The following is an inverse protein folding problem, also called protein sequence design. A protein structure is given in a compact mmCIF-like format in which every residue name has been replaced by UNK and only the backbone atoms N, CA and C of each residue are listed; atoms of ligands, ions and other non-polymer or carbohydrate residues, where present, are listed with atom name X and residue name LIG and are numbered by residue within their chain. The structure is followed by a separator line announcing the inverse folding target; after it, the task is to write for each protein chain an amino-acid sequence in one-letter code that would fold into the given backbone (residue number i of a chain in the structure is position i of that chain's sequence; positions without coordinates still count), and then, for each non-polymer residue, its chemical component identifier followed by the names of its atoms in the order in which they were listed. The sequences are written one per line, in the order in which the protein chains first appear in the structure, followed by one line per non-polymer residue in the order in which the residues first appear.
data_IF_843561781766
#
_entry.id   IF_843561781766
#
_cell.length_a   1.000
_cell.length_b   1.000
_cell.length_c   1.000
_cell.angle_alpha   90.00
_cell.angle_beta   90.00
_cell.angle_gamma   90.00
#
_symmetry.space_group_name_H-M   'P 1'
#
loop_
_entity.id
_entity.type
_entity.pdbx_description
1 polymer ?
#
# COMPACT_ATOMS: atom_id res chain seq x y z
N UNK A 1 -47.55 46.69 -2.73
CA UNK A 1 -46.78 46.19 -1.94
C UNK A 1 -45.98 44.92 -1.31
N UNK A 2 -45.25 44.94 -2.30
CA UNK A 2 -45.03 42.88 -2.67
C UNK A 2 -43.55 43.14 -1.61
N UNK A 3 -43.46 41.73 -0.80
CA UNK A 3 -42.49 41.21 -0.04
C UNK A 3 -41.92 40.25 -0.87
N UNK A 4 -40.70 40.36 -1.05
CA UNK A 4 -39.92 39.26 -1.81
C UNK A 4 -38.69 38.71 -0.55
N UNK A 5 -39.14 37.66 -0.18
CA UNK A 5 -38.45 36.91 0.81
C UNK A 5 -37.29 36.30 -0.01
N UNK A 6 -36.15 36.76 0.58
CA UNK A 6 -34.71 36.30 -0.10
C UNK A 6 -34.22 35.10 0.09
N UNK A 7 -34.83 33.96 -0.46
CA UNK A 7 -34.20 32.90 0.00
C UNK A 7 -32.74 32.77 0.04
N UNK A 8 -31.78 32.43 0.84
CA UNK A 8 -30.31 32.94 1.37
C UNK A 8 -30.07 31.19 1.02
N UNK A 9 -29.50 30.47 -0.47
CA UNK A 9 -29.22 29.55 -0.91
C UNK A 9 -28.13 29.60 -0.24
N UNK A 10 -27.86 28.98 1.28
CA UNK A 10 -26.22 28.65 1.73
C UNK A 10 -26.04 27.19 1.43
N UNK A 11 -25.06 27.89 0.01
CA UNK A 11 -23.82 26.44 -0.56
C UNK A 11 -23.62 25.85 0.62
N UNK A 12 -23.92 24.42 0.16
CA UNK A 12 -23.31 23.53 1.32
C UNK A 12 -21.94 23.45 0.78
N UNK A 13 -21.14 24.29 1.79
CA UNK A 13 -20.01 23.83 1.67
C UNK A 13 -19.36 22.26 1.83
N UNK A 14 -19.55 21.47 1.17
CA UNK A 14 -18.89 19.94 1.58
C UNK A 14 -17.13 20.07 1.54
N UNK A 15 -17.02 19.80 2.93
CA UNK A 15 -15.35 20.03 2.88
C UNK A 15 -14.92 18.93 1.93
N UNK A 16 -13.52 19.66 1.18
CA UNK A 16 -12.65 19.30 0.17
C UNK A 16 -12.82 17.18 0.56
N UNK A 17 -13.27 16.65 -0.14
CA UNK A 17 -12.77 15.42 -0.38
C UNK A 17 -11.49 14.98 0.28
N UNK A 18 -11.51 14.48 1.25
CA UNK A 18 -10.27 14.38 1.94
C UNK A 18 -8.67 13.33 0.53
N UNK A 19 -7.76 14.20 0.97
CA UNK A 19 -6.65 13.91 0.03
C UNK A 19 -6.07 13.11 0.22
N UNK A 20 -5.00 12.01 -0.95
CA UNK A 20 -4.16 10.77 -0.35
C UNK A 20 -3.04 11.58 0.61
N UNK A 21 -2.36 10.52 0.89
CA UNK A 21 -1.06 11.25 1.69
C UNK A 21 0.02 10.78 1.71
N UNK A 22 0.98 12.09 0.44
CA UNK A 22 2.59 11.48 0.38
C UNK A 22 3.26 11.60 0.94
N UNK A 23 4.79 10.75 1.40
CA UNK A 23 5.56 11.28 2.17
C UNK A 23 7.01 10.33 1.59
N UNK A 24 7.75 11.41 1.34
CA UNK A 24 8.54 11.16 0.85
C UNK A 24 10.06 11.00 2.39
N UNK A 25 10.68 9.44 1.94
CA UNK A 25 11.77 8.90 2.69
C UNK A 25 12.84 8.71 2.11
N UNK A 26 13.70 8.61 2.76
CA UNK A 26 15.14 8.41 2.74
C UNK A 26 15.39 6.91 2.87
N UNK A 27 15.24 5.81 1.81
CA UNK A 27 16.09 4.62 2.42
C UNK A 27 17.49 4.57 1.87
N UNK A 28 18.03 3.14 1.48
CA UNK A 28 19.61 2.72 1.75
C UNK A 28 19.97 3.16 -0.03
N UNK A 29 19.16 3.44 -1.09
CA UNK A 29 19.35 3.44 -2.37
C UNK A 29 18.89 4.83 -2.80
N UNK A 30 18.38 5.49 -2.08
CA UNK A 30 17.37 6.68 -2.39
C UNK A 30 16.35 6.90 -2.04
N UNK A 31 16.03 7.58 -2.68
CA UNK A 31 14.52 8.65 -2.27
C UNK A 31 13.81 7.16 -2.35
N UNK A 32 12.29 6.98 -1.67
CA UNK A 32 11.02 6.38 -1.58
C UNK A 32 9.67 7.47 -1.29
N UNK A 33 9.29 7.52 -2.53
CA UNK A 33 8.02 8.17 -2.13
C UNK A 33 6.72 7.03 -1.59
N UNK A 34 5.95 7.21 -0.84
CA UNK A 34 4.66 6.49 -0.20
C UNK A 34 4.00 7.34 -0.22
N UNK A 35 2.94 6.74 -1.14
CA UNK A 35 1.14 7.17 -1.19
C UNK A 35 0.14 6.59 -0.50
N UNK A 36 -0.29 6.85 0.84
CA UNK A 36 -1.20 6.23 1.73
C UNK A 36 -2.52 6.37 0.71
N UNK A 37 -3.95 6.02 1.44
CA UNK A 37 -4.97 6.63 1.31
C UNK A 37 -5.67 8.00 2.35
N UNK A 38 -6.08 8.51 1.69
CA UNK A 38 -6.78 9.52 2.70
C UNK A 38 -7.72 9.41 4.47
N UNK A 39 -6.61 10.18 4.99
CA UNK A 39 -7.18 9.97 6.46
C UNK A 39 -7.17 11.10 7.06
N UNK A 40 -8.37 12.04 7.12
CA UNK A 40 -8.76 13.39 7.56
C UNK A 40 -8.10 13.47 9.12
N UNK A 41 -7.22 14.92 9.26
CA UNK A 41 -6.86 14.90 10.57
C UNK A 41 -6.30 14.13 11.57
N UNK A 42 -5.60 12.84 10.65
CA UNK A 42 -5.21 12.13 11.89
C UNK A 42 -3.44 11.94 11.36
N UNK A 43 -2.65 11.87 11.97
CA UNK A 43 -1.07 11.92 12.10
C UNK A 43 -1.33 9.96 11.55
N UNK A 44 -0.13 9.31 10.88
CA UNK A 44 0.19 7.99 10.76
C UNK A 44 0.66 7.58 11.82
N UNK A 45 -1.09 6.12 12.33
CA UNK A 45 -0.77 5.14 13.08
C UNK A 45 0.64 4.39 12.92
N UNK A 46 0.87 3.81 14.23
CA UNK A 46 2.14 3.01 14.57
C UNK A 46 2.33 2.13 13.67
N UNK A 47 1.12 1.47 13.09
CA UNK A 47 1.36 0.45 11.90
C UNK A 47 1.41 1.30 10.75
N UNK A 48 0.79 2.01 10.39
CA UNK A 48 1.54 2.86 8.98
C UNK A 48 2.44 3.19 8.88
N UNK A 49 3.27 3.95 10.27
CA UNK A 49 4.77 4.13 10.26
C UNK A 49 5.87 3.11 9.64
N UNK A 50 5.37 1.66 10.51
CA UNK A 50 5.77 0.03 10.37
C UNK A 50 5.91 -0.38 8.82
N UNK A 51 4.68 0.07 8.15
CA UNK A 51 4.59 -0.12 6.59
C UNK A 51 5.58 0.44 5.67
N UNK A 52 5.52 1.52 6.24
CA UNK A 52 6.43 2.72 5.32
C UNK A 52 7.45 2.08 5.42
N UNK A 53 8.39 2.04 7.08
CA UNK A 53 9.53 1.43 7.35
C UNK A 53 9.64 0.33 6.98
N UNK A 54 9.28 -0.25 6.63
CA UNK A 54 9.11 -1.79 6.23
C UNK A 54 9.33 -1.62 4.13
N UNK A 55 8.26 -0.76 3.26
CA UNK A 55 8.81 -0.46 2.60
C UNK A 55 10.10 0.01 1.69
N UNK A 56 10.17 1.21 2.29
CA UNK A 56 11.75 2.23 2.47
C UNK A 56 12.60 0.80 3.03
N UNK A 57 12.74 0.38 3.43
CA UNK A 57 14.08 -0.44 3.85
C UNK A 57 14.22 -1.45 2.74
N UNK A 58 13.01 -1.88 2.67
CA UNK A 58 12.76 -3.75 1.10
C UNK A 58 12.93 -2.60 -0.24
N UNK A 59 12.89 -1.42 -0.84
CA UNK A 59 12.29 -1.20 -1.62
C UNK A 59 12.95 -1.65 -3.13
N UNK A 60 14.26 -1.79 -3.17
CA UNK A 60 14.81 -2.43 -4.47
C UNK A 60 13.89 -4.08 -5.13
N UNK A 61 14.27 -4.54 -3.63
CA UNK A 61 13.56 -5.96 -3.36
C UNK A 61 11.70 -6.06 -3.89
N UNK A 62 11.17 -4.64 -3.43
CA UNK A 62 9.72 -4.97 -3.90
C UNK A 62 9.18 -4.56 -5.03
N UNK A 63 10.15 -3.20 -5.28
CA UNK A 63 10.13 -2.70 -7.02
C UNK A 63 10.31 -3.74 -7.81
N UNK A 64 11.22 -4.85 -7.51
CA UNK A 64 11.95 -5.88 -8.25
C UNK A 64 10.76 -7.15 -8.52
N UNK A 65 10.31 -7.46 -7.30
CA UNK A 65 9.02 -8.29 -7.58
C UNK A 65 7.40 -7.55 -7.69
N UNK A 66 6.96 -6.65 -7.83
CA UNK A 66 5.86 -5.35 -8.07
C UNK A 66 6.12 -5.66 -9.83
N UNK A 67 7.62 -5.28 -10.60
CA UNK A 67 7.45 -5.56 -11.70
C UNK A 67 7.37 -6.65 -12.44
N UNK A 68 8.03 -7.47 -11.77
CA UNK A 68 8.35 -8.91 -12.20
C UNK A 68 7.22 -9.81 -11.95
N UNK A 69 6.17 -9.49 -11.40
CA UNK A 69 5.02 -9.75 -11.40
C UNK A 69 4.07 -9.56 -12.17
N UNK A 70 4.55 -8.08 -12.53
CA UNK A 70 3.52 -7.52 -14.05
C UNK A 70 3.82 -7.66 -15.17
N UNK A 71 5.12 -8.15 -15.29
CA UNK A 71 5.53 -8.82 -16.51
C UNK A 71 5.31 -10.18 -16.77
N UNK A 72 4.47 -10.81 -15.60
CA UNK A 72 4.52 -12.34 -16.00
C UNK A 72 2.58 -12.30 -15.93
N UNK A 73 1.93 -11.70 -15.31
CA UNK A 73 1.03 -11.45 -14.96
C UNK A 73 -0.42 -10.16 -15.45
N UNK A 74 0.56 -8.97 -15.82
CA UNK A 74 -0.44 -7.59 -15.80
C UNK A 74 -0.07 -7.18 -14.89
N UNK A 75 -1.20 -5.97 -14.75
CA UNK A 75 -1.35 -5.10 -13.97
C UNK A 75 -2.27 -5.73 -12.69
N UNK A 76 -1.33 -5.55 -11.40
CA UNK A 76 -1.53 -6.40 -10.06
C UNK A 76 -0.46 -5.62 -9.27
N UNK A 77 -0.70 -5.82 -8.06
CA UNK A 77 -0.05 -5.58 -6.71
C UNK A 77 0.57 -6.61 -5.83
N UNK A 78 1.80 -5.89 -5.56
CA UNK A 78 2.29 -6.98 -4.47
C UNK A 78 1.18 -6.97 -3.00
N UNK A 79 1.18 -8.03 -2.17
CA UNK A 79 0.65 -8.71 -1.03
C UNK A 79 1.31 -9.02 0.21
N UNK A 80 1.45 -8.11 1.09
CA UNK A 80 2.63 -8.56 2.10
C UNK A 80 1.88 -8.93 2.93
N UNK A 81 2.44 -9.92 3.65
CA UNK A 81 1.95 -10.80 4.52
C UNK A 81 2.88 -11.41 5.79
N UNK A 82 2.70 -10.97 6.94
CA UNK A 82 3.49 -11.45 8.48
C UNK A 82 3.50 -12.55 8.25
N UNK A 83 4.35 -13.40 8.06
CA UNK A 83 4.37 -14.53 8.71
C UNK A 83 4.10 -15.25 10.30
N UNK A 84 3.13 -16.02 10.67
CA UNK A 84 3.17 -16.25 12.17
C UNK A 84 4.42 -17.33 12.40
N UNK A 85 5.17 -16.98 13.81
CA UNK A 85 5.92 -17.28 14.58
C UNK A 85 5.91 -18.90 14.16
N UNK A 86 6.21 -20.11 14.12
CA UNK A 86 5.72 -21.31 14.07
C UNK A 86 6.53 -21.99 15.35
N UNK A 87 7.65 -21.30 15.41
CA UNK A 87 8.88 -21.79 16.18
C UNK A 87 9.59 -20.41 17.33
N UNK A 88 9.61 -20.32 18.54
CA UNK A 88 10.17 -19.17 19.63
C UNK A 88 11.70 -19.60 19.26
N UNK A 89 12.76 -20.10 18.67
CA UNK A 89 14.37 -20.61 18.90
C UNK A 89 14.86 -20.23 17.71
N UNK A 90 14.58 -19.16 16.59
CA UNK A 90 15.49 -19.18 15.42
C UNK A 90 15.46 -17.31 15.55
N UNK A 91 16.46 -16.58 16.14
CA UNK A 91 17.08 -15.34 15.95
C UNK A 91 15.71 -14.52 16.30
N UNK A 92 15.80 -13.62 16.78
CA UNK A 92 14.64 -12.30 17.34
C UNK A 92 15.25 -11.20 16.18
N UNK A 93 16.06 -11.49 15.72
CA UNK A 93 17.02 -10.29 14.27
C UNK A 93 15.52 -10.75 13.23
N UNK A 94 14.97 -11.66 13.03
CA UNK A 94 14.25 -11.91 11.96
C UNK A 94 13.11 -11.68 11.38
N UNK A 95 12.01 -10.28 10.65
CA UNK A 95 10.38 -10.78 11.04
C UNK A 95 10.19 -10.75 9.00
N UNK A 96 9.83 -12.48 9.55
CA UNK A 96 9.48 -12.90 8.11
C UNK A 96 8.29 -12.31 7.49
N UNK A 97 8.27 -12.05 5.93
CA UNK A 97 6.58 -11.67 5.29
C UNK A 97 7.37 -12.31 3.95
N UNK A 98 5.60 -13.16 3.85
CA UNK A 98 5.10 -13.76 2.55
C UNK A 98 4.76 -12.83 1.56
N UNK A 99 5.09 -12.92 0.16
CA UNK A 99 5.17 -11.83 -0.92
C UNK A 99 4.39 -12.99 -1.79
N UNK A 100 3.22 -12.52 -2.38
CA UNK A 100 2.23 -12.64 -3.22
C UNK A 100 1.87 -11.72 -4.35
N UNK A 101 1.82 -12.26 -5.73
CA UNK A 101 1.31 -10.93 -6.28
C UNK A 101 0.04 -11.18 -7.13
N UNK A 102 -1.06 -10.06 -6.58
CA UNK A 102 -1.99 -10.02 -7.14
C UNK A 102 -2.76 -9.25 -8.55
N UNK A 103 -3.31 -9.90 -9.46
CA UNK A 103 -3.68 -9.64 -10.72
C UNK A 103 -5.19 -8.35 -10.18
N UNK A 104 -5.10 -7.15 -11.09
CA UNK A 104 -6.12 -7.03 -11.27
C UNK A 104 -7.68 -8.07 -12.40
N UNK A 105 -7.53 -8.71 -12.36
CA UNK A 105 -8.58 -9.74 -13.16
C UNK A 105 -8.67 -10.94 -12.95
N UNK A 106 -8.49 -11.11 -11.37
CA UNK A 106 -8.83 -12.40 -10.66
C UNK A 106 -10.45 -12.27 -9.89
N UNK A 107 -11.02 -12.81 -9.16
CA UNK A 107 -12.10 -12.70 -8.92
C UNK A 107 -11.60 -11.77 -6.96
N UNK A 108 -10.79 -11.77 -6.82
CA UNK A 108 -10.28 -10.67 -6.21
C UNK A 108 -10.25 -8.92 -6.37
N UNK A 109 -10.73 -8.55 -7.87
CA UNK A 109 -10.52 -7.28 -7.68
C UNK A 109 -12.96 -6.63 -7.69
N UNK A 110 -13.59 -7.48 -7.31
CA UNK A 110 -14.56 -7.10 -7.43
C UNK A 110 -15.37 -6.20 -6.15
N UNK A 111 -14.54 -5.60 -6.02
CA UNK A 111 -13.84 -4.95 -4.43
C UNK A 111 -13.08 -6.15 -3.67
N UNK A 112 -11.56 -5.69 -3.39
CA UNK A 112 -11.01 -6.39 -1.94
C UNK A 112 -12.02 -6.12 -1.38
N UNK A 113 -12.92 -7.28 -0.56
CA UNK A 113 -13.82 -6.85 0.27
C UNK A 113 -13.58 -6.49 1.79
N UNK A 114 -12.56 -6.14 1.90
CA UNK A 114 -11.89 -6.41 3.35
C UNK A 114 -10.78 -5.14 3.20
N UNK A 115 -10.31 -4.22 2.24
CA UNK A 115 -9.56 -3.35 2.62
C UNK A 115 -9.78 -2.12 2.95
N UNK A 116 -8.72 -1.49 4.06
CA UNK A 116 -9.44 -0.43 3.99
C UNK A 116 -9.45 0.79 3.19
N UNK A 117 -9.37 0.98 2.00
CA UNK A 117 -9.49 1.70 1.23
C UNK A 117 -9.94 1.32 -0.31
N UNK A 118 -11.24 0.55 -0.71
CA UNK A 118 -11.44 0.40 -1.74
C UNK A 118 -11.09 0.94 -3.18
N UNK A 119 -11.71 2.46 -2.56
CA UNK A 119 -12.32 2.79 -3.55
C UNK A 119 -10.76 3.57 -4.30
N UNK A 120 -9.95 4.09 -3.42
CA UNK A 120 -8.64 4.54 -3.83
C UNK A 120 -8.10 3.55 -4.51
N UNK A 121 -7.88 2.33 -3.90
CA UNK A 121 -7.35 1.31 -4.91
C UNK A 121 -7.49 1.01 -6.19
N UNK A 122 -9.11 1.15 -6.20
CA UNK A 122 -9.77 0.98 -7.88
C UNK A 122 -8.96 1.95 -8.59
N UNK A 123 -8.87 3.16 -7.94
CA UNK A 123 -8.57 4.33 -8.76
C UNK A 123 -6.79 3.98 -9.11
N UNK A 124 -6.14 3.56 -7.99
CA UNK A 124 -4.96 3.41 -8.48
C UNK A 124 -4.65 2.14 -9.67
N UNK A 125 -5.65 1.20 -9.51
CA UNK A 125 -5.49 0.25 -10.58
C UNK A 125 -5.65 0.96 -11.78
N UNK A 126 -6.35 1.78 -11.83
CA UNK A 126 -6.21 2.46 -13.36
C UNK A 126 -5.52 3.62 -13.64
N UNK A 127 -4.37 4.26 -12.57
CA UNK A 127 -3.82 4.91 -13.03
C UNK A 127 -2.00 4.68 -12.72
N UNK A 128 -1.65 4.38 -11.88
CA UNK A 128 -0.33 4.15 -11.34
C UNK A 128 0.12 3.42 -12.58
N UNK A 129 1.66 3.91 -12.75
CA UNK A 129 2.17 3.36 -13.75
C UNK A 129 3.51 1.89 -13.39
N UNK A 130 3.46 0.81 -13.91
CA UNK A 130 4.08 0.07 -13.34
C UNK A 130 6.07 -0.29 -13.41
N UNK A 131 6.20 0.66 -14.50
CA UNK A 131 7.24 1.25 -15.11
C UNK A 131 8.30 2.37 -13.95
N UNK A 132 7.37 2.42 -13.18
CA UNK A 132 7.79 3.80 -12.31
C UNK A 132 7.44 3.50 -10.75
N UNK A 133 6.43 2.59 -10.44
CA UNK A 133 5.85 2.34 -9.30
C UNK A 133 5.56 1.14 -8.53
N UNK A 134 5.01 0.78 -8.08
CA UNK A 134 4.45 -0.40 -7.55
C UNK A 134 3.00 -0.31 -6.49
N UNK A 135 2.23 -1.17 -6.02
CA UNK A 135 0.83 -1.08 -5.76
C UNK A 135 1.25 -2.29 -4.48
N UNK A 136 1.13 -1.93 -3.09
CA UNK A 136 1.64 -2.81 -2.06
C UNK A 136 0.09 -2.92 -1.24
N UNK A 137 -0.15 -4.50 -0.76
CA UNK A 137 -1.32 -4.16 -0.01
C UNK A 137 -0.75 -4.83 1.44
N UNK A 138 -0.74 -4.14 2.31
CA UNK A 138 -0.45 -5.11 4.04
C UNK A 138 -1.49 -5.63 4.34
N UNK A 139 -1.07 -7.39 4.81
CA UNK A 139 -2.22 -7.24 5.31
C UNK A 139 -2.03 -7.73 7.03
N UNK A 140 -3.09 -7.47 7.76
CA UNK A 140 -2.53 -8.24 8.90
C UNK A 140 -3.00 -9.62 9.12
N UNK A 141 -1.75 -10.24 8.84
CA UNK A 141 -1.38 -11.50 9.98
C UNK A 141 -2.18 -11.96 10.20
N UNK A 142 -2.61 -13.39 10.23
CA UNK A 142 -3.52 -14.23 11.52
C UNK A 142 -2.17 -14.15 12.36
N UNK A 143 -2.44 -13.05 13.68
CA UNK A 143 -1.56 -12.59 14.60
C UNK A 143 -1.83 -13.72 15.52
N UNK A 144 -0.81 -14.39 15.64
CA UNK A 144 -0.87 -16.05 16.66
C UNK A 144 -0.88 -15.19 18.05
N UNK A 145 -0.90 -13.64 18.10
CA UNK A 145 -0.98 -13.76 19.63
C UNK A 145 -2.04 -12.54 19.92
N UNK A 146 -2.96 -12.76 18.64
CA UNK A 146 -4.22 -11.96 18.74
C UNK A 146 -5.36 -12.47 19.10
N UNK A 147 -5.73 -12.15 20.21
CA UNK A 147 -7.31 -12.47 20.48
C UNK A 147 -8.37 -12.90 19.71
N UNK A 148 -8.74 -14.60 20.00
CA UNK A 148 -9.89 -14.25 18.89
C UNK A 148 -10.94 -13.59 18.77
N UNK A 149 -11.25 -12.87 19.81
CA UNK A 149 -12.27 -11.85 19.56
C UNK A 149 -12.29 -10.54 19.15
N UNK A 150 -10.90 -9.82 18.62
CA UNK A 150 -10.33 -9.22 18.35
C UNK A 150 -10.96 -8.54 16.56
N UNK A 151 -11.28 -7.75 16.35
CA UNK A 151 -11.77 -7.59 15.05
C UNK A 151 -11.02 -7.18 14.22
N UNK A 152 -11.29 -8.38 13.27
CA UNK A 152 -10.41 -8.04 11.75
C UNK A 152 -9.92 -7.25 11.21
N UNK A 153 -8.41 -7.06 11.22
CA UNK A 153 -7.87 -5.31 10.27
C UNK A 153 -7.98 -5.30 8.74
N UNK A 154 -8.47 -4.29 8.34
CA UNK A 154 -8.76 -4.25 7.04
C UNK A 154 -7.29 -4.23 6.65
N UNK A 155 -6.46 -5.13 5.23
CA UNK A 155 -5.41 -5.08 4.37
C UNK A 155 -5.72 -3.85 4.27
N UNK A 156 -3.84 -2.74 4.35
CA UNK A 156 -3.94 -1.45 4.41
C UNK A 156 -3.00 -1.47 2.33
N UNK A 157 -3.43 -0.80 1.62
CA UNK A 157 -3.48 -0.80 0.59
C UNK A 157 -1.92 0.43 0.45
N UNK A 158 -0.83 0.87 -0.42
CA UNK A 158 -0.14 1.75 -0.81
C UNK A 158 0.56 1.44 -1.90
N UNK A 159 0.98 3.12 -2.58
CA UNK A 159 1.43 3.51 -3.85
C UNK A 159 2.86 3.23 -3.37
N UNK A 160 3.70 3.12 -4.41
CA UNK A 160 5.19 3.57 -3.83
C UNK A 160 5.89 3.87 -4.89
N UNK A 161 6.87 5.01 -4.92
CA UNK A 161 7.73 4.82 -5.98
C UNK A 161 9.14 4.98 -5.68
N UNK A 162 10.45 4.93 -6.25
CA UNK A 162 11.54 5.15 -5.80
C UNK A 162 12.66 5.26 -5.84
N UNK A 163 13.82 4.94 -6.05
CA UNK A 163 14.95 4.75 -7.08
C UNK A 163 15.68 3.13 -6.31
N UNK A 164 16.17 2.30 -6.99
CA UNK A 164 15.81 2.11 -8.15
C UNK A 164 14.30 2.13 -8.44
N UNK A 165 13.93 2.67 -10.15
CA UNK A 165 12.63 2.59 -10.55
C UNK A 165 12.84 0.92 -10.92
N UNK A 166 10.82 0.44 -10.64
CA UNK A 166 10.80 -0.93 -11.08
C UNK A 166 12.18 -1.96 -11.81
N UNK A 167 11.98 -1.57 -13.35
CA UNK A 167 13.06 -2.38 -14.34
C UNK A 167 14.14 -2.41 -13.87
N UNK A 168 14.90 -1.44 -13.30
CA UNK A 168 16.49 -0.97 -13.08
C UNK A 168 16.42 -2.14 -11.78
N UNK A 169 15.40 -1.96 -10.69
CA UNK A 169 15.60 -2.77 -9.50
C UNK A 169 15.29 -4.01 -10.04
N UNK A 170 14.60 -4.98 -10.82
CA UNK A 170 14.84 -6.13 -11.60
C UNK A 170 15.88 -6.35 -11.66
N UNK A 171 16.66 -5.94 -12.74
CA UNK A 171 17.73 -6.23 -13.60
C UNK A 171 18.62 -5.95 -12.37
N UNK A 172 19.31 -4.95 -11.84
CA UNK A 172 19.86 -5.47 -10.58
C UNK A 172 19.81 -7.13 -9.66
N UNK A 173 18.63 -7.26 -9.44
CA UNK A 173 18.10 -8.27 -8.64
C UNK A 173 18.58 -9.62 -9.15
N UNK A 174 18.76 -9.57 -10.67
CA UNK A 174 18.82 -10.45 -11.54
C UNK A 174 20.66 -10.65 -11.62
N UNK A 175 21.68 -9.12 -11.40
CA UNK A 175 22.98 -8.91 -11.70
C UNK A 175 23.39 -10.56 -10.61
N UNK A 176 24.55 -11.58 -11.44
CA UNK A 176 25.34 -11.96 -10.84
C UNK A 176 25.94 -11.38 -9.79
N UNK A 177 26.08 -11.67 -8.09
CA UNK A 177 26.71 -11.40 -7.72
C UNK A 177 28.49 -11.29 -7.57
N UNK A 178 29.02 -9.95 -8.09
CA UNK A 178 30.58 -9.79 -8.50
C UNK A 178 31.55 -10.11 -7.14
#
# INVERSE_FOLDING_TARGET
MWSFLKRSVALHDDPPAPEPRTRTYAGETGLVEITAPAAPGCPPSAEEQAHHRFLTANWPRLAAAAYAGFRRHGIGMVVIEKRPRETPAVIDAFEPHDLAYATGMGMWTQRPPHSSAPDWLDEQFQTYEPLEAGLFLFRSGADADRPPDAPHRPPRPYHAAGTPAPPDALDQARAPFN
#
